data_IF_972154435181
#
_entry.id   IF_972154435181
#
_cell.length_a   1.000
_cell.length_b   1.000
_cell.length_c   1.000
_cell.angle_alpha   90.00
_cell.angle_beta   90.00
_cell.angle_gamma   90.00
#
_symmetry.space_group_name_H-M   'P 1'
#
loop_
_entity.id
_entity.type
_entity.pdbx_description
1 polymer ?
#
# COMPACT_ATOMS: atom_id res chain seq x y z
N UNK A 1 16.73 -16.63 17.73
CA UNK A 1 16.03 -15.98 16.14
C UNK A 1 15.11 -15.01 17.11
N UNK A 2 15.27 -13.77 16.19
CA UNK A 2 14.92 -12.68 16.12
C UNK A 2 12.46 -13.05 15.67
N UNK A 3 12.03 -12.75 16.89
CA UNK A 3 10.72 -12.90 16.19
C UNK A 3 10.58 -13.03 14.61
N UNK A 4 9.20 -13.60 13.83
CA UNK A 4 9.11 -13.18 12.81
C UNK A 4 8.05 -12.06 12.41
N UNK A 5 8.47 -11.18 11.58
CA UNK A 5 7.55 -10.00 11.99
C UNK A 5 6.14 -9.93 11.24
N UNK A 6 5.83 -11.32 10.96
CA UNK A 6 4.09 -11.62 10.78
C UNK A 6 4.43 -13.21 11.44
N UNK A 7 3.34 -13.31 12.50
CA UNK A 7 3.38 -14.69 12.80
C UNK A 7 2.76 -15.66 11.82
N UNK A 8 2.88 -17.19 12.05
CA UNK A 8 1.63 -18.22 10.94
C UNK A 8 0.71 -18.09 10.60
N UNK A 9 0.06 -18.13 11.77
CA UNK A 9 -1.70 -17.74 12.16
C UNK A 9 -2.26 -16.78 11.50
N UNK A 10 -1.21 -15.58 11.37
CA UNK A 10 -1.57 -14.03 10.56
C UNK A 10 -1.81 -14.60 9.21
N UNK A 11 -0.65 -15.17 8.66
CA UNK A 11 -0.45 -15.25 7.38
C UNK A 11 -1.63 -16.29 6.81
N UNK A 12 -1.80 -17.21 7.55
CA UNK A 12 -2.99 -18.42 6.79
C UNK A 12 -3.99 -17.69 6.68
N UNK A 13 -4.50 -16.27 7.75
CA UNK A 13 -5.54 -15.51 7.74
C UNK A 13 -6.04 -14.61 6.32
N UNK A 14 -4.48 -14.14 6.02
CA UNK A 14 -3.65 -13.33 4.77
C UNK A 14 -4.67 -13.61 3.88
N UNK A 15 -4.20 -15.28 3.49
CA UNK A 15 -4.38 -15.62 2.24
C UNK A 15 -5.84 -15.53 1.43
N UNK A 16 -6.81 -15.13 2.57
CA UNK A 16 -7.98 -14.94 2.25
C UNK A 16 -8.19 -13.66 1.65
N UNK A 17 -7.47 -12.43 2.27
CA UNK A 17 -7.42 -11.50 1.52
C UNK A 17 -7.23 -10.72 -0.18
N UNK A 18 -7.37 -10.02 -0.53
CA UNK A 18 -7.27 -9.40 -1.90
C UNK A 18 -7.00 -7.60 -1.72
N UNK A 19 -6.30 -7.58 -2.44
CA UNK A 19 -5.94 -5.48 -2.50
C UNK A 19 -6.96 -5.39 -3.41
N UNK A 20 -8.01 -4.62 -3.43
CA UNK A 20 -8.62 -3.70 -4.22
C UNK A 20 -8.27 -2.73 -5.05
N UNK A 21 -8.28 -2.85 -6.61
CA UNK A 21 -8.14 -1.88 -7.45
C UNK A 21 -8.83 -1.52 -7.93
N UNK A 22 -9.09 -0.29 -7.65
CA UNK A 22 -10.44 0.16 -8.65
C UNK A 22 -10.50 0.85 -10.42
N UNK A 23 -9.18 0.99 -10.36
CA UNK A 23 -8.52 1.95 -11.89
C UNK A 23 -8.14 0.39 -12.63
N UNK A 24 -9.65 -0.13 -13.51
CA UNK A 24 -9.69 -0.73 -14.73
C UNK A 24 -8.38 -0.30 -15.92
N UNK A 25 -7.38 -1.02 -15.78
CA UNK A 25 -6.65 -0.31 -17.16
C UNK A 25 -6.99 -0.02 -18.30
N UNK A 26 -7.20 1.29 -18.62
CA UNK A 26 -7.26 1.96 -20.24
C UNK A 26 -7.01 0.98 -21.18
N UNK A 27 -7.69 0.13 -21.91
CA UNK A 27 -6.82 -0.89 -22.98
C UNK A 27 -7.53 -2.37 -22.63
N UNK A 28 -7.33 -2.79 -21.50
CA UNK A 28 -7.85 -4.00 -21.10
C UNK A 28 -9.66 -4.75 -21.04
N UNK A 29 -10.30 -3.02 -21.18
CA UNK A 29 -11.87 -3.23 -20.80
C UNK A 29 -12.28 -2.59 -21.61
N UNK A 30 -11.87 -2.37 -22.96
CA UNK A 30 -12.54 -1.34 -23.72
C UNK A 30 -13.01 -1.95 -25.26
N UNK A 31 -13.83 -2.60 -25.75
CA UNK A 31 -14.38 -2.78 -26.59
C UNK A 31 -13.27 -4.17 -27.84
N UNK A 32 -14.18 -5.27 -28.07
CA UNK A 32 -13.81 -5.98 -29.34
C UNK A 32 -12.30 -6.59 -29.52
N UNK A 33 -11.24 -6.41 -28.39
CA UNK A 33 -10.17 -7.02 -28.47
C UNK A 33 -10.20 -7.67 -26.95
N UNK A 34 -10.55 -9.50 -27.09
CA UNK A 34 -10.52 -9.89 -25.80
C UNK A 34 -8.61 -10.38 -25.88
N UNK A 35 -8.03 -10.22 -25.44
CA UNK A 35 -6.47 -10.44 -25.10
C UNK A 35 -6.46 -11.70 -25.73
N UNK A 36 -5.40 -11.46 -26.51
CA UNK A 36 -5.07 -12.76 -27.25
C UNK A 36 -4.14 -13.31 -26.82
N UNK A 37 -4.03 -13.64 -25.36
CA UNK A 37 -2.30 -14.46 -24.39
C UNK A 37 -3.22 -15.23 -24.05
N UNK A 38 -3.52 -17.09 -24.53
CA UNK A 38 -3.59 -18.15 -23.18
C UNK A 38 -2.33 -18.17 -22.69
N UNK A 39 -2.04 -18.17 -21.38
CA UNK A 39 -1.21 -18.89 -20.78
C UNK A 39 -1.34 -19.77 -19.53
N UNK A 40 -0.86 -20.69 -18.86
CA UNK A 40 -0.76 -21.96 -17.89
C UNK A 40 -1.53 -20.62 -16.66
N UNK A 41 -2.94 -21.26 -16.19
CA UNK A 41 -3.01 -20.74 -14.55
C UNK A 41 -4.19 -19.48 -14.79
N UNK A 42 -4.65 -19.57 -15.67
CA UNK A 42 -6.04 -18.69 -15.76
C UNK A 42 -6.99 -19.42 -15.87
N UNK A 43 -8.04 -18.98 -15.01
CA UNK A 43 -9.69 -18.88 -14.84
C UNK A 43 -10.19 -19.55 -16.21
N UNK A 44 -10.64 -20.22 -16.85
CA UNK A 44 -11.84 -20.82 -17.47
C UNK A 44 -12.41 -20.07 -18.12
N UNK A 45 -12.61 -18.91 -19.38
CA UNK A 45 -13.86 -18.09 -19.49
C UNK A 45 -14.72 -18.70 -19.87
N UNK A 46 -14.66 -19.07 -21.48
CA UNK A 46 -15.64 -19.59 -22.71
C UNK A 46 -15.11 -20.30 -23.74
N UNK A 47 -15.35 -20.96 -24.85
CA UNK A 47 -15.14 -21.07 -25.64
C UNK A 47 -15.27 -19.84 -27.00
N UNK A 48 -14.71 -19.79 -27.51
CA UNK A 48 -14.70 -19.05 -28.77
C UNK A 48 -14.42 -19.78 -29.93
N UNK A 49 -15.31 -19.52 -31.12
CA UNK A 49 -14.87 -20.28 -32.63
C UNK A 49 -13.83 -19.76 -33.21
N UNK A 50 -13.14 -20.32 -33.53
CA UNK A 50 -11.61 -19.93 -34.83
C UNK A 50 -11.82 -19.38 -35.44
N UNK A 51 -11.22 -18.22 -35.88
CA UNK A 51 -10.81 -17.30 -36.75
C UNK A 51 -9.70 -17.35 -37.70
N UNK A 52 -9.28 -17.44 -39.01
CA UNK A 52 -7.90 -17.04 -39.79
C UNK A 52 -7.45 -15.97 -39.41
N UNK A 53 -5.96 -16.88 -38.68
CA UNK A 53 -5.23 -15.98 -38.00
C UNK A 53 -4.87 -15.80 -36.25
N UNK A 54 -5.85 -16.81 -36.28
CA UNK A 54 -5.96 -17.35 -34.76
C UNK A 54 -4.47 -18.66 -34.32
N UNK A 55 -4.32 -18.35 -33.21
CA UNK A 55 -3.17 -19.14 -32.63
C UNK A 55 -3.57 -20.72 -32.62
N UNK A 56 -2.99 -21.70 -33.36
CA UNK A 56 -3.49 -23.23 -33.15
C UNK A 56 -3.15 -23.92 -32.16
N UNK A 57 -2.40 -23.04 -30.58
CA UNK A 57 -2.28 -23.55 -29.88
C UNK A 57 -3.03 -23.89 -28.75
N UNK A 58 -4.01 -22.58 -29.14
CA UNK A 58 -5.31 -22.17 -28.05
C UNK A 58 -6.37 -23.00 -28.44
N UNK A 59 -6.54 -23.80 -29.52
CA UNK A 59 -7.20 -24.83 -30.44
C UNK A 59 -7.54 -25.39 -29.05
N UNK A 60 -9.32 -25.84 -28.43
CA UNK A 60 -10.32 -26.94 -27.66
C UNK A 60 -10.05 -28.33 -28.70
N UNK A 61 -8.83 -29.22 -28.47
CA UNK A 61 -8.56 -30.65 -29.65
C UNK A 61 -10.16 -31.51 -29.31
N UNK A 62 -10.10 -31.70 -28.14
CA UNK A 62 -11.36 -32.72 -27.57
C UNK A 62 -12.48 -31.58 -27.73
N UNK A 63 -12.77 -30.72 -27.95
CA UNK A 63 -14.03 -30.28 -28.27
C UNK A 63 -13.91 -30.28 -30.23
N UNK A 64 -13.24 -30.14 -30.48
CA UNK A 64 -13.07 -30.43 -32.13
C UNK A 64 -13.74 -31.96 -32.47
N UNK A 65 -12.83 -33.21 -31.27
CA UNK A 65 -13.07 -34.06 -32.51
C UNK A 65 -14.85 -34.73 -31.55
N UNK A 66 -15.27 -33.87 -30.88
CA UNK A 66 -17.04 -34.34 -30.90
C UNK A 66 -17.93 -33.66 -31.40
N UNK A 67 -16.84 -32.56 -31.89
CA UNK A 67 -18.49 -31.21 -32.59
C UNK A 67 -17.83 -30.96 -34.16
N UNK A 68 -16.93 -31.50 -34.28
CA UNK A 68 -16.39 -31.29 -35.66
C UNK A 68 -16.41 -29.63 -36.08
N UNK A 69 -15.93 -28.70 -35.14
CA UNK A 69 -16.04 -27.08 -34.68
C UNK A 69 -14.55 -26.67 -33.98
N UNK A 70 -13.61 -25.71 -34.86
CA UNK A 70 -12.60 -25.28 -34.34
C UNK A 70 -13.29 -24.17 -32.82
N UNK A 71 -13.16 -24.53 -32.04
CA UNK A 71 -12.91 -23.75 -30.42
C UNK A 71 -11.65 -23.10 -30.08
N UNK A 72 -11.54 -22.20 -29.75
CA UNK A 72 -10.79 -21.29 -29.03
C UNK A 72 -10.92 -21.25 -27.42
N UNK A 73 -9.89 -21.96 -26.49
CA UNK A 73 -10.29 -21.60 -25.02
C UNK A 73 -10.05 -20.14 -24.81
N UNK A 74 -10.64 -19.94 -24.01
CA UNK A 74 -10.70 -18.04 -23.71
C UNK A 74 -10.83 -18.44 -22.31
N UNK A 75 -9.16 -17.96 -21.65
CA UNK A 75 -9.02 -17.53 -20.61
C UNK A 75 -8.70 -15.89 -20.04
N UNK A 76 -9.90 -15.86 -18.58
CA UNK A 76 -9.52 -14.80 -17.89
C UNK A 76 -8.28 -14.39 -17.83
N UNK A 77 -7.49 -13.46 -18.36
CA UNK A 77 -6.44 -12.77 -17.43
C UNK A 77 -7.02 -12.09 -16.50
N UNK A 78 -6.68 -12.32 -15.25
CA UNK A 78 -6.23 -11.58 -13.95
C UNK A 78 -5.35 -10.65 -14.20
N UNK A 79 -5.45 -9.24 -14.73
CA UNK A 79 -4.02 -8.51 -14.55
C UNK A 79 -3.41 -8.39 -13.47
N UNK A 80 -2.28 -8.49 -13.28
CA UNK A 80 -1.08 -8.64 -11.91
C UNK A 80 -1.04 -6.89 -12.07
N UNK A 81 -1.54 -6.59 -10.82
CA UNK A 81 -1.14 -5.21 -10.38
C UNK A 81 -0.32 -5.53 -9.72
N UNK A 82 0.54 -3.65 -10.49
CA UNK A 82 1.61 -3.09 -9.91
C UNK A 82 1.58 -2.18 -8.26
N UNK A 83 1.59 -3.34 -7.30
CA UNK A 83 1.42 -2.93 -6.14
C UNK A 83 2.80 -2.16 -5.27
N UNK A 84 2.85 -0.75 -5.01
CA UNK A 84 3.85 -0.17 -4.68
C UNK A 84 3.51 0.85 -3.11
N UNK A 85 4.58 0.19 -2.16
CA UNK A 85 4.15 0.16 -1.05
C UNK A 85 5.21 1.40 -0.35
N UNK A 86 4.93 2.50 -0.29
CA UNK A 86 6.18 3.61 0.31
C UNK A 86 5.81 3.21 1.93
N UNK A 87 7.14 3.00 2.37
CA UNK A 87 6.96 3.11 3.80
C UNK A 87 7.70 4.16 4.18
N UNK A 88 7.62 5.28 4.82
CA UNK A 88 7.99 6.04 5.79
C UNK A 88 8.83 5.62 6.93
N UNK A 89 10.35 6.01 7.01
CA UNK A 89 11.53 5.37 7.68
C UNK A 89 11.92 6.84 7.98
N UNK A 90 11.64 8.10 8.76
CA UNK A 90 11.83 9.34 8.84
C UNK A 90 11.84 8.98 10.47
N UNK A 91 12.81 9.87 11.32
CA UNK A 91 12.48 9.75 12.30
C UNK A 91 11.62 10.46 13.26
N UNK A 92 10.09 11.04 12.67
CA UNK A 92 9.02 10.88 13.48
C UNK A 92 8.70 9.59 13.69
N UNK A 93 8.63 8.41 12.76
CA UNK A 93 8.22 7.02 13.22
C UNK A 93 8.73 6.27 14.61
N UNK A 94 9.76 7.15 14.90
CA UNK A 94 10.20 6.15 16.19
C UNK A 94 10.03 6.51 17.23
N UNK A 95 8.54 7.33 17.06
CA UNK A 95 7.96 7.46 18.22
C UNK A 95 7.09 6.80 18.64
N UNK A 96 6.15 6.78 20.26
CA UNK A 96 5.61 5.65 20.71
C UNK A 96 5.94 4.58 21.93
N UNK A 97 5.11 4.62 22.68
CA UNK A 97 5.73 3.66 24.06
C UNK A 97 5.70 2.29 24.30
N UNK A 98 4.32 1.79 23.33
CA UNK A 98 4.06 0.26 22.66
C UNK A 98 4.81 -0.43 22.29
N UNK A 99 5.58 0.07 21.46
CA UNK A 99 6.15 0.06 19.99
C UNK A 99 6.12 1.28 19.15
N UNK A 100 7.15 1.16 18.38
CA UNK A 100 7.37 2.47 17.88
C UNK A 100 6.18 2.48 16.65
N UNK A 101 6.12 3.43 15.53
CA UNK A 101 4.73 3.54 14.64
C UNK A 101 5.77 2.99 13.73
N UNK A 102 6.98 2.85 13.14
CA UNK A 102 7.71 1.96 12.25
C UNK A 102 7.88 0.88 12.48
N UNK A 103 7.60 -0.10 13.70
CA UNK A 103 7.41 -1.02 14.15
C UNK A 103 5.59 -1.53 13.43
N UNK A 104 5.06 -1.32 14.06
CA UNK A 104 3.83 -1.01 13.43
C UNK A 104 3.34 -1.45 11.91
N UNK A 105 4.45 -0.40 11.28
CA UNK A 105 3.93 0.09 9.86
C UNK A 105 4.97 -0.75 8.98
N UNK A 106 5.90 -1.46 9.54
CA UNK A 106 6.72 -2.43 9.03
C UNK A 106 5.93 -3.74 8.69
N UNK A 107 5.03 -4.17 10.06
CA UNK A 107 4.32 -5.06 10.18
C UNK A 107 2.98 -5.15 9.38
N UNK A 108 2.02 -3.96 8.72
CA UNK A 108 1.41 -3.44 7.75
C UNK A 108 2.08 -3.47 6.61
N UNK A 109 3.12 -3.36 6.29
CA UNK A 109 3.49 -3.28 4.85
C UNK A 109 4.16 -4.40 5.10
N UNK A 110 4.51 -5.25 5.36
CA UNK A 110 4.50 -6.83 5.42
C UNK A 110 3.31 -7.87 4.89
N UNK A 111 2.31 -7.18 5.42
CA UNK A 111 1.31 -7.63 5.58
C UNK A 111 0.31 -7.84 3.81
N UNK A 112 0.86 -6.19 4.00
CA UNK A 112 -0.04 -6.33 2.45
C UNK A 112 0.79 -6.77 1.02
N UNK A 113 2.32 -7.01 1.65
CA UNK A 113 3.16 -7.03 0.47
C UNK A 113 2.45 -8.75 0.44
N UNK A 114 2.57 -9.74 1.47
CA UNK A 114 2.06 -11.08 1.32
C UNK A 114 0.52 -11.43 0.71
N UNK A 115 -0.14 -10.39 0.62
CA UNK A 115 -1.52 -10.41 -0.03
C UNK A 115 -1.73 -10.38 -1.28
N UNK A 116 -0.30 -9.24 -1.84
CA UNK A 116 -0.25 -9.33 -3.30
C UNK A 116 0.09 -10.55 -3.60
N UNK A 117 1.52 -11.26 -2.68
CA UNK A 117 2.14 -11.88 -3.73
C UNK A 117 1.18 -13.41 -3.63
N UNK A 118 0.31 -13.29 -2.78
CA UNK A 118 -0.26 -14.90 -3.02
C UNK A 118 -1.45 -14.38 -3.96
N UNK A 119 -1.81 -13.53 -4.45
CA UNK A 119 -2.44 -12.85 -5.38
C UNK A 119 -1.80 -13.34 -7.04
N UNK A 120 -0.31 -13.12 -6.80
CA UNK A 120 0.65 -13.07 -7.86
C UNK A 120 0.79 -11.60 -8.22
N UNK A 121 0.85 -10.68 -7.48
CA UNK A 121 0.67 -9.23 -7.74
C UNK A 121 2.18 -9.16 -8.35
N UNK A 122 2.77 -7.98 -8.57
CA UNK A 122 4.13 -7.52 -8.84
C UNK A 122 3.99 -6.47 -7.72
N UNK A 123 4.88 -6.40 -6.21
CA UNK A 123 5.02 -6.14 -5.26
C UNK A 123 6.46 -5.30 -5.21
N UNK A 124 6.58 -3.80 -5.47
CA UNK A 124 7.64 -3.12 -4.50
C UNK A 124 7.34 -2.36 -3.12
N UNK A 125 8.44 -2.82 -2.89
CA UNK A 125 8.61 -2.04 -1.47
C UNK A 125 9.93 -1.22 -1.22
N UNK A 126 9.30 0.18 -1.14
CA UNK A 126 9.69 1.48 -1.36
C UNK A 126 9.97 2.11 0.03
N UNK A 127 11.25 2.37 0.60
CA UNK A 127 11.22 3.27 1.68
C UNK A 127 11.35 4.84 1.44
N UNK A 128 11.14 5.37 2.14
CA UNK A 128 11.62 6.93 1.57
C UNK A 128 11.48 7.82 3.20
N UNK A 129 12.63 8.82 2.82
CA UNK A 129 12.85 9.63 3.92
C UNK A 129 12.66 10.85 3.49
N UNK A 130 13.91 11.91 3.71
CA UNK A 130 14.54 12.53 2.10
C UNK A 130 15.23 12.45 1.40
N UNK A 131 14.80 11.18 1.24
CA UNK A 131 15.30 10.47 -0.16
C UNK A 131 14.28 9.29 -0.61
N UNK A 132 14.60 8.95 -1.72
CA UNK A 132 14.22 7.61 -1.59
C UNK A 132 15.03 6.37 -1.41
N UNK A 133 14.86 5.06 -0.08
CA UNK A 133 16.15 3.76 -0.52
C UNK A 133 16.24 3.09 -1.23
N UNK A 134 16.84 2.32 -0.99
CA UNK A 134 16.85 1.04 -2.45
C UNK A 134 15.58 0.31 -2.21
N UNK A 135 15.10 -0.10 -3.12
CA UNK A 135 13.80 -0.78 -3.26
C UNK A 135 14.22 -2.10 -3.25
N UNK A 136 12.95 -3.05 -2.88
CA UNK A 136 13.21 -4.56 -3.10
C UNK A 136 11.86 -4.91 -4.24
N UNK A 137 11.92 -5.46 -4.77
CA UNK A 137 11.63 -6.11 -5.72
C UNK A 137 11.13 -7.19 -5.75
N UNK A 138 9.71 -8.04 -5.77
CA UNK A 138 9.07 -9.41 -5.79
C UNK A 138 8.14 -9.43 -6.70
N UNK A 139 7.91 -10.19 -7.08
CA UNK A 139 6.77 -11.18 -8.02
C UNK A 139 6.91 -12.81 -8.46
N UNK A 140 5.78 -13.01 -8.47
CA UNK A 140 5.45 -14.84 -8.94
C UNK A 140 5.32 -15.49 -6.96
N UNK A 141 4.49 -15.01 -6.25
CA UNK A 141 3.90 -15.65 -5.18
C UNK A 141 4.82 -15.95 -3.65
N UNK A 142 3.60 -16.62 -2.93
CA UNK A 142 4.29 -16.74 -1.45
C UNK A 142 5.91 -16.96 -0.73
N UNK A 143 6.05 -17.41 -1.77
CA UNK A 143 7.50 -18.05 -1.87
C UNK A 143 8.78 -16.95 -1.69
N UNK A 144 8.27 -15.58 -2.20
CA UNK A 144 9.23 -14.52 -1.80
C UNK A 144 8.84 -13.67 -0.98
N UNK A 145 7.84 -13.76 -0.26
CA UNK A 145 7.36 -13.61 0.98
C UNK A 145 8.30 -13.32 2.49
N UNK A 146 9.94 -14.58 2.75
CA UNK A 146 10.83 -14.45 3.27
C UNK A 146 11.69 -13.53 3.17
N UNK A 147 12.11 -13.28 2.04
CA UNK A 147 13.19 -12.45 1.10
C UNK A 147 12.65 -10.65 1.75
N UNK A 148 10.83 -10.37 1.15
CA UNK A 148 10.50 -9.42 1.59
C UNK A 148 10.44 -9.07 3.08
N UNK A 149 10.25 -10.11 4.05
CA UNK A 149 9.98 -9.72 5.72
C UNK A 149 11.77 -9.48 6.09
N UNK A 150 12.66 -10.02 4.86
CA UNK A 150 14.00 -10.13 5.99
C UNK A 150 14.26 -8.35 5.11
N UNK A 151 14.05 -8.18 4.27
CA UNK A 151 14.30 -6.75 3.63
C UNK A 151 13.67 -5.67 4.91
N UNK A 152 12.43 -5.39 4.99
CA UNK A 152 11.67 -5.24 6.06
C UNK A 152 12.13 -5.15 7.61
N UNK A 153 13.04 -6.13 7.89
CA UNK A 153 13.49 -6.24 9.30
C UNK A 153 14.88 -5.57 9.38
N UNK A 154 15.48 -5.22 7.93
CA UNK A 154 16.38 -4.78 8.18
C UNK A 154 16.87 -3.57 7.37
N UNK A 155 15.80 -2.31 7.91
CA UNK A 155 15.10 -1.61 7.50
C UNK A 155 15.28 -0.38 8.41
N UNK A 156 15.77 0.72 8.54
CA UNK A 156 16.30 1.60 10.05
C UNK A 156 16.02 2.82 9.73
N UNK A 157 15.09 3.33 10.55
CA UNK A 157 14.84 5.16 10.71
C UNK A 157 16.01 5.72 10.88
N UNK A 158 15.82 6.69 9.87
CA UNK A 158 16.86 7.98 10.05
C UNK A 158 16.39 8.52 8.83
N UNK A 159 16.93 9.87 8.92
CA UNK A 159 16.31 11.10 7.88
C UNK A 159 15.62 12.28 8.34
N UNK A 160 15.16 13.21 8.08
CA UNK A 160 13.88 14.13 7.66
C UNK A 160 12.95 14.03 6.90
N UNK A 161 11.87 14.01 7.12
CA UNK A 161 10.90 13.78 6.15
C UNK A 161 10.75 14.68 4.77
N UNK A 162 10.79 14.23 2.98
CA UNK A 162 10.65 15.20 2.11
C UNK A 162 9.88 14.25 1.38
N UNK A 163 8.59 14.17 1.52
CA UNK A 163 7.28 13.42 0.55
C UNK A 163 7.21 13.72 -0.56
N UNK A 164 7.58 15.18 -1.12
CA UNK A 164 7.22 15.19 -2.10
C UNK A 164 8.97 15.48 -3.32
N UNK A 165 10.04 15.67 -2.57
CA UNK A 165 11.11 14.87 -3.65
C UNK A 165 11.15 13.31 -3.58
N UNK A 166 10.67 12.41 -2.48
CA UNK A 166 10.63 11.02 -2.85
C UNK A 166 9.40 10.86 -3.53
N UNK A 167 8.34 11.37 -3.60
CA UNK A 167 7.40 11.18 -4.69
C UNK A 167 7.48 11.32 -6.35
N UNK A 168 8.45 12.64 -6.75
CA UNK A 168 8.99 12.53 -7.39
C UNK A 168 10.42 11.53 -8.29
N UNK A 169 11.12 11.31 -7.30
CA UNK A 169 12.03 10.29 -7.77
C UNK A 169 11.17 9.32 -8.32
N UNK A 170 10.00 8.81 -7.00
CA UNK A 170 9.26 7.28 -7.00
C UNK A 170 8.90 7.47 -8.57
N UNK A 171 8.35 8.44 -8.94
CA UNK A 171 7.80 9.00 -10.42
C UNK A 171 8.76 8.51 -11.53
N UNK A 172 9.86 8.97 -11.28
CA UNK A 172 10.88 8.80 -11.84
C UNK A 172 11.24 7.49 -11.97
N UNK A 173 11.12 6.74 -11.33
CA UNK A 173 11.80 5.44 -11.26
C UNK A 173 10.84 4.08 -11.62
N UNK A 174 9.32 4.57 -11.39
CA UNK A 174 8.04 3.92 -11.45
C UNK A 174 7.40 4.67 -12.24
N UNK A 175 7.27 4.79 -13.71
CA UNK A 175 6.06 5.80 -14.81
C UNK A 175 5.10 4.79 -14.56
N UNK A 176 5.28 3.58 -14.15
CA UNK A 176 3.89 2.80 -14.86
C UNK A 176 2.92 2.76 -13.96
N UNK A 177 1.70 3.06 -13.91
CA UNK A 177 0.58 3.00 -13.53
C UNK A 177 0.47 1.77 -12.67
N UNK A 178 -0.40 2.44 -11.11
CA UNK A 178 -0.33 0.82 -10.27
C UNK A 178 -0.50 1.71 -9.31
N UNK A 179 -1.08 0.78 -8.15
CA UNK A 179 -1.74 0.83 -7.18
C UNK A 179 -0.30 1.46 -6.06
N UNK A 180 -0.24 2.30 -5.26
CA UNK A 180 0.52 3.30 -4.43
C UNK A 180 -0.19 3.24 -3.01
N UNK A 181 0.23 2.21 -2.26
CA UNK A 181 -0.59 2.69 -0.57
C UNK A 181 0.77 3.30 -0.36
N UNK A 182 0.89 4.56 0.65
CA UNK A 182 1.74 5.13 1.49
C UNK A 182 1.58 5.12 2.84
N UNK A 183 2.58 4.44 3.70
CA UNK A 183 2.43 3.75 4.98
C UNK A 183 3.25 5.16 5.60
N UNK A 184 2.97 6.32 6.52
CA UNK A 184 3.34 7.02 7.30
C UNK A 184 2.53 7.83 8.45
N UNK A 185 3.41 8.47 9.27
CA UNK A 185 2.29 9.38 9.92
C UNK A 185 1.74 10.57 9.59
N UNK A 186 2.53 11.26 8.41
CA UNK A 186 2.13 12.28 7.74
C UNK A 186 2.21 13.66 8.19
N UNK A 187 3.13 13.26 9.35
CA UNK A 187 3.52 14.80 10.08
C UNK A 187 4.96 15.27 9.74
N UNK A 188 4.80 15.69 8.44
CA UNK A 188 5.77 16.55 7.87
C UNK A 188 4.90 18.53 7.53
N UNK A 189 5.99 19.07 8.00
CA UNK A 189 5.58 20.54 7.76
C UNK A 189 5.32 20.76 6.66
N UNK A 190 5.74 19.94 5.96
CA UNK A 190 5.34 20.45 4.07
C UNK A 190 3.94 19.84 3.76
N UNK A 191 3.65 20.41 2.81
CA UNK A 191 2.11 20.24 1.76
C UNK A 191 1.73 18.82 1.89
N UNK A 192 1.03 17.98 2.42
CA UNK A 192 1.32 16.87 1.86
C UNK A 192 0.17 16.82 0.43
N UNK A 193 -0.51 17.64 0.64
CA UNK A 193 -1.25 17.59 -1.04
C UNK A 193 -0.41 17.47 -2.13
N UNK A 194 0.43 18.12 -2.49
CA UNK A 194 1.22 18.35 -3.27
C UNK A 194 1.94 16.88 -4.02
N UNK A 195 2.56 15.94 -3.01
CA UNK A 195 3.42 15.05 -3.76
C UNK A 195 2.15 14.06 -4.02
N UNK A 196 0.68 14.09 -3.12
CA UNK A 196 -0.24 12.72 -3.22
C UNK A 196 -0.83 13.63 -4.72
N UNK A 197 -1.07 14.87 -4.92
CA UNK A 197 -1.53 15.36 -6.16
C UNK A 197 -0.33 14.92 -7.35
N UNK A 198 0.47 14.61 -7.40
CA UNK A 198 1.50 14.54 -8.19
C UNK A 198 1.80 12.57 -8.83
N UNK A 199 1.77 12.23 -7.12
CA UNK A 199 0.97 10.71 -7.72
C UNK A 199 -0.23 10.42 -8.59
N UNK A 200 -1.26 11.01 -8.62
CA UNK A 200 -2.37 10.53 -9.29
C UNK A 200 -2.16 10.85 -10.41
N UNK A 201 -1.56 12.49 -10.72
CA UNK A 201 -1.68 12.97 -11.92
C UNK A 201 -1.06 11.86 -12.96
N UNK A 202 0.12 11.13 -12.44
CA UNK A 202 0.82 10.37 -13.20
C UNK A 202 0.17 8.71 -13.26
N UNK A 203 -1.29 9.32 -12.68
CA UNK A 203 -2.58 7.68 -12.61
C UNK A 203 -2.26 6.97 -11.53
N UNK A 204 -1.32 6.90 -10.96
CA UNK A 204 -1.66 5.54 -9.56
C UNK A 204 -2.95 6.16 -8.94
N UNK A 205 -3.35 4.85 -8.34
CA UNK A 205 -4.27 4.76 -7.08
C UNK A 205 -3.61 5.26 -6.09
N UNK A 206 -3.99 5.75 -4.99
CA UNK A 206 -3.96 6.01 -4.11
C UNK A 206 -4.33 5.57 -2.43
N UNK A 207 -3.71 4.70 -1.89
CA UNK A 207 -4.18 4.16 -0.21
C UNK A 207 -3.26 5.10 0.63
N UNK A 208 -3.82 5.62 1.54
CA UNK A 208 -3.28 6.47 2.66
C UNK A 208 -3.45 5.57 3.70
N UNK A 209 -2.47 5.35 4.26
CA UNK A 209 -2.30 4.57 5.62
C UNK A 209 -1.64 5.19 6.89
N UNK A 210 -2.54 6.40 7.21
CA UNK A 210 -1.88 7.02 8.28
C UNK A 210 -1.93 6.41 10.13
N UNK A 211 -0.40 6.45 10.43
CA UNK A 211 -0.22 5.47 11.34
C UNK A 211 0.20 6.70 12.53
N UNK A 212 -0.55 6.43 13.53
CA UNK A 212 -0.15 7.20 14.79
C UNK A 212 -0.10 6.45 16.38
N UNK A 213 1.02 6.79 17.52
CA UNK A 213 0.76 6.52 18.12
C UNK A 213 -0.42 7.28 19.12
N UNK A 214 -1.30 6.63 20.08
CA UNK A 214 -2.25 7.20 20.87
C UNK A 214 -1.61 8.54 21.23
N UNK A 215 -0.32 8.79 21.80
CA UNK A 215 0.32 10.00 22.43
C UNK A 215 0.09 11.08 21.06
N UNK A 216 0.30 10.58 20.05
CA UNK A 216 0.05 11.60 18.83
C UNK A 216 -0.96 12.91 19.08
N UNK A 217 -2.01 11.92 18.97
CA UNK A 217 -3.15 12.59 19.05
C UNK A 217 -3.46 12.88 20.27
N UNK A 218 -3.61 12.07 21.16
CA UNK A 218 -3.66 12.61 22.97
C UNK A 218 -2.26 12.55 23.74
N UNK A 219 -1.82 13.65 24.16
CA UNK A 219 -0.53 14.06 24.47
C UNK A 219 -0.67 13.68 25.98
N UNK A 220 0.06 12.82 26.40
CA UNK A 220 -0.34 12.78 28.64
C UNK A 220 0.53 14.02 28.62
N UNK A 221 1.09 15.00 28.31
CA UNK A 221 1.79 16.12 29.34
C UNK A 221 0.97 17.08 29.65
N UNK A 222 1.18 17.89 30.29
CA UNK A 222 0.80 18.59 31.28
C UNK A 222 1.83 19.79 32.01
N UNK A 223 1.12 20.78 31.90
CA UNK A 223 2.37 21.98 32.49
C UNK A 223 3.18 22.43 31.58
N UNK A 224 4.66 23.02 31.97
CA UNK A 224 5.15 24.07 31.08
C UNK A 224 6.21 22.68 30.32
N UNK A 225 6.48 22.44 29.17
CA UNK A 225 6.64 21.88 28.53
C UNK A 225 8.39 22.39 27.17
N UNK A 226 9.58 21.79 27.39
CA UNK A 226 10.11 22.08 26.37
C UNK A 226 10.16 21.26 25.30
N UNK A 227 9.44 21.23 23.96
CA UNK A 227 9.33 20.48 23.14
C UNK A 227 10.34 20.46 21.98
N UNK A 228 11.27 19.33 21.64
CA UNK A 228 12.13 19.34 20.39
C UNK A 228 11.49 18.49 19.30
N UNK A 229 11.71 19.19 18.11
CA UNK A 229 11.09 18.81 17.11
C UNK A 229 12.36 17.21 16.67
N UNK A 230 11.61 16.24 16.34
CA UNK A 230 12.47 14.95 16.40
C UNK A 230 13.67 15.05 15.33
N UNK A 231 13.04 16.04 14.11
CA UNK A 231 13.89 15.91 12.38
C UNK A 231 14.76 17.02 12.49
N UNK A 232 14.40 18.32 13.16
CA UNK A 232 14.75 19.83 12.95
C UNK A 232 15.73 19.85 14.42
N UNK A 233 15.31 19.39 15.65
CA UNK A 233 16.21 19.67 16.92
C UNK A 233 15.68 21.03 17.13
N UNK A 234 14.61 21.67 16.55
CA UNK A 234 13.93 23.19 17.56
C UNK A 234 13.53 22.63 18.47
N UNK A 235 13.54 23.45 19.44
CA UNK A 235 12.63 23.60 20.42
C UNK A 235 11.73 24.44 20.71
N UNK A 236 10.14 24.02 21.05
CA UNK A 236 9.06 24.84 21.35
C UNK A 236 9.01 24.74 22.76
N UNK A 237 9.29 25.92 24.11
CA UNK A 237 8.75 26.13 25.11
C UNK A 237 6.96 26.32 24.96
N UNK A 238 6.29 25.71 25.57
CA UNK A 238 5.42 26.21 25.73
C UNK A 238 4.13 25.78 27.13
N UNK A 239 3.36 26.86 28.01
CA UNK A 239 2.24 25.96 28.86
C UNK A 239 1.37 24.49 28.23
N UNK A 240 1.44 23.80 28.27
CA UNK A 240 0.62 22.40 27.86
C UNK A 240 -0.32 22.25 28.99
N UNK A 241 -1.72 23.34 28.94
CA UNK A 241 -3.34 22.50 29.63
C UNK A 241 -4.07 21.96 29.15
N UNK A 242 -5.50 21.72 29.83
CA UNK A 242 -6.31 21.07 29.61
C UNK A 242 -7.25 22.08 28.28
N UNK A 243 -6.88 22.99 27.88
CA UNK A 243 -7.20 23.64 27.19
C UNK A 243 -6.44 23.49 25.47
N UNK A 244 -5.22 23.82 25.87
CA UNK A 244 -4.54 23.64 24.86
C UNK A 244 -4.40 22.03 24.10
N UNK A 245 -4.54 20.76 25.23
CA UNK A 245 -4.78 19.74 25.14
C UNK A 245 -5.92 19.36 24.22
N UNK A 246 -7.16 20.40 24.17
CA UNK A 246 -8.30 19.95 23.54
C UNK A 246 -7.65 20.53 22.26
N UNK A 247 -7.61 21.95 22.04
CA UNK A 247 -7.28 22.52 20.81
C UNK A 247 -5.91 21.49 20.28
N UNK A 248 -5.27 20.95 20.04
CA UNK A 248 -4.14 20.32 19.89
C UNK A 248 -5.11 18.79 19.27
N UNK A 249 -5.87 18.03 20.16
CA UNK A 249 -6.81 16.89 19.56
C UNK A 249 -7.70 17.34 18.42
N UNK A 250 -8.34 18.33 18.56
CA UNK A 250 -9.21 18.77 17.73
C UNK A 250 -8.00 18.94 16.07
N UNK A 251 -7.18 19.84 16.29
CA UNK A 251 -6.34 20.11 15.27
C UNK A 251 -5.79 18.79 14.90
N UNK A 252 -5.25 18.25 15.06
CA UNK A 252 -4.63 16.50 14.73
C UNK A 252 -5.99 15.87 14.09
N UNK A 253 -6.97 15.97 14.81
CA UNK A 253 -8.51 15.18 14.08
C UNK A 253 -9.11 16.11 12.59
N UNK A 254 -8.45 17.47 12.78
CA UNK A 254 -9.12 18.19 11.57
C UNK A 254 -7.93 17.73 9.90
N UNK A 255 -6.95 17.17 10.75
CA UNK A 255 -5.52 17.57 9.87
C UNK A 255 -5.67 16.43 9.41
N UNK A 256 -6.44 15.07 10.03
CA UNK A 256 -6.63 13.54 9.44
C UNK A 256 -8.13 13.68 8.73
N UNK A 257 -8.71 14.17 8.54
CA UNK A 257 -9.95 14.73 7.80
C UNK A 257 -9.52 15.17 6.36
N UNK A 258 -8.50 16.15 6.94
CA UNK A 258 -7.79 16.82 5.57
C UNK A 258 -7.16 16.06 4.97
N UNK A 259 -6.63 15.03 5.19
CA UNK A 259 -5.37 14.04 4.42
C UNK A 259 -6.88 13.10 3.88
N UNK A 260 -7.66 12.58 4.89
CA UNK A 260 -8.91 11.96 3.69
C UNK A 260 -9.82 12.90 2.92
N UNK A 261 -9.53 14.08 2.87
CA UNK A 261 -9.73 14.76 1.66
C UNK A 261 -9.28 14.66 0.77
N UNK A 262 -7.77 15.12 0.85
CA UNK A 262 -7.09 15.21 -0.20
C UNK A 262 -6.94 13.42 -0.99
N UNK A 263 -7.27 12.64 -0.47
CA UNK A 263 -7.07 11.32 -1.07
C UNK A 263 -8.32 10.69 -1.86
N UNK A 264 -9.64 11.02 -1.03
CA UNK A 264 -10.90 11.29 -1.57
C UNK A 264 -10.92 12.13 -3.31
N UNK A 265 -10.11 13.22 -3.16
CA UNK A 265 -10.22 14.04 -4.04
C UNK A 265 -9.44 13.62 -5.28
N UNK A 266 -8.54 12.73 -5.08
CA UNK A 266 -7.19 12.20 -5.94
C UNK A 266 -7.59 10.78 -6.32
N UNK A 267 -8.91 10.22 -5.94
CA UNK A 267 -9.57 9.42 -6.28
C UNK A 267 -9.18 8.08 -5.55
N UNK A 268 -8.24 8.19 -4.32
CA UNK A 268 -7.55 7.42 -3.74
C UNK A 268 -8.60 7.03 -2.56
N UNK A 269 -8.15 6.02 -1.40
CA UNK A 269 -8.64 6.17 -0.09
C UNK A 269 -7.51 6.70 0.98
N UNK A 270 -8.48 6.66 2.13
CA UNK A 270 -7.51 7.09 3.63
C UNK A 270 -8.17 6.35 4.21
N UNK A 271 -7.31 5.57 5.59
CA UNK A 271 -6.93 5.07 6.77
C UNK A 271 -6.36 4.95 7.59
N UNK A 272 -6.77 5.43 8.47
CA UNK A 272 -6.45 6.23 9.80
C UNK A 272 -6.59 4.97 10.40
N UNK A 273 -4.89 4.49 11.42
CA UNK A 273 -4.99 3.54 12.24
C UNK A 273 -3.74 4.08 13.39
N UNK A 274 -4.22 3.68 15.18
CA UNK A 274 -3.33 3.97 15.70
C UNK A 274 -2.51 2.85 16.26
N UNK A 275 -1.90 2.71 16.57
CA UNK A 275 -1.14 1.44 17.10
C UNK A 275 -1.28 0.85 18.02
N UNK A 276 -2.07 1.19 18.97
CA UNK A 276 -3.05 0.38 19.99
C UNK A 276 -3.63 -0.43 19.10
N UNK A 277 -4.59 -0.30 18.07
CA UNK A 277 -4.91 -1.26 17.22
C UNK A 277 -3.85 -2.43 16.94
N UNK A 278 -4.54 -3.69 17.33
CA UNK A 278 -3.21 -4.77 16.20
C UNK A 278 -3.52 -4.86 15.02
N UNK A 279 -2.93 -5.06 14.70
CA UNK A 279 -2.30 -4.89 13.34
C UNK A 279 -3.63 -6.24 12.36
N UNK A 280 -3.37 -7.22 13.06
CA UNK A 280 -4.79 -8.11 12.32
C UNK A 280 -6.46 -7.45 12.43
N UNK A 281 -6.39 -6.73 13.31
CA UNK A 281 -7.51 -5.84 13.89
C UNK A 281 -7.71 -4.59 12.70
N UNK A 282 -6.41 -4.19 12.47
CA UNK A 282 -6.24 -3.17 11.46
C UNK A 282 -6.55 -3.66 9.81
N UNK A 283 -6.07 -4.79 9.85
CA UNK A 283 -6.24 -5.09 8.73
C UNK A 283 -7.81 -5.79 8.19
N UNK A 284 -8.38 -6.81 8.85
CA UNK A 284 -9.88 -7.05 8.97
C UNK A 284 -10.90 -6.44 9.26
N UNK A 285 -10.26 -4.63 9.78
CA UNK A 285 -11.36 -3.80 10.17
C UNK A 285 -10.78 -2.84 9.10
N UNK A 286 -10.43 -1.67 9.69
CA UNK A 286 -10.53 -0.06 8.97
C UNK A 286 -10.35 -0.40 7.53
N UNK A 287 -9.07 -1.14 7.10
CA UNK A 287 -8.63 -1.33 5.74
C UNK A 287 -9.72 -2.09 4.93
N UNK A 288 -10.55 -3.17 5.81
CA UNK A 288 -11.80 -3.95 4.66
C UNK A 288 -12.68 -2.48 4.68
N UNK A 289 -13.22 -2.04 5.12
CA UNK A 289 -14.40 -1.14 5.53
C UNK A 289 -14.13 0.11 4.62
N UNK A 290 -12.49 0.73 4.57
CA UNK A 290 -12.19 0.86 3.00
C UNK A 290 -12.46 0.79 1.88
N UNK A 291 -12.51 -0.40 1.83
CA UNK A 291 -12.35 -0.84 -0.20
C UNK A 291 -10.63 -0.84 0.26
N UNK A 292 -10.02 -1.27 0.92
CA UNK A 292 -8.62 -0.74 0.47
C UNK A 292 -7.93 -2.65 0.43
N UNK A 293 -8.79 -3.66 0.92
CA UNK A 293 -8.63 -4.96 1.17
C UNK A 293 -10.35 -5.32 1.21
N UNK A 294 -10.12 -6.55 -0.01
CA UNK A 294 -11.76 -7.63 0.63
C UNK A 294 -11.49 -8.89 0.57
#
# INVERSE_FOLDING_TARGET
MPAPLIDRALLEKLERLTIHWQKSLPGLVGGHNTSRFAGAGQEFLDHRHFHQGDDLRAVNWRAFLRLDKLFLKMFQLEPRIPVRILLDISKSMETGKDGNKFDYARKLAAAMCYVGLVRLDSICLQPFSDQLGDAFLASGGRHRFQQAATFLTNLKIGGATNFFGAARDFISKFPQRGLVIVISDFLDDADCEKPLQYLSDFGHELILTQVWADEDREPPWDGELDLEDAETGQHVELAFDSNARAQYTAAFDEYAQHLRHVALRNRGRYVGIPTSVPVEEALFGPLVRSGAIE
#
